data_IF_173919130488
#
_entry.id   IF_173919130488
#
_cell.length_a   1.000
_cell.length_b   1.000
_cell.length_c   1.000
_cell.angle_alpha   90.00
_cell.angle_beta   90.00
_cell.angle_gamma   90.00
#
_symmetry.space_group_name_H-M   'P 1'
#
loop_
_entity.id
_entity.type
_entity.pdbx_description
1 polymer ?
#
# COMPACT_ATOMS: atom_id res chain seq x y z
N UNK A 1 -53.87 98.54 -48.37
CA UNK A 1 -55.19 99.60 -47.99
C UNK A 1 -55.91 99.51 -49.15
N UNK A 2 -56.91 99.23 -49.79
CA UNK A 2 -58.07 99.39 -50.82
C UNK A 2 -59.52 98.45 -50.42
N UNK A 3 -60.45 99.12 -50.95
CA UNK A 3 -61.56 98.62 -50.50
C UNK A 3 -62.12 97.60 -52.22
N UNK A 4 -63.23 97.00 -51.52
CA UNK A 4 -64.75 97.19 -51.86
C UNK A 4 -64.79 96.89 -53.67
N UNK A 5 -65.10 95.58 -54.29
CA UNK A 5 -66.42 95.50 -54.86
C UNK A 5 -66.64 94.41 -54.87
N UNK A 6 -68.12 93.26 -55.13
CA UNK A 6 -69.24 93.29 -55.68
C UNK A 6 -69.62 92.31 -55.58
N UNK A 7 -70.58 92.17 -55.27
CA UNK A 7 -71.57 90.24 -55.48
C UNK A 7 -71.84 89.89 -57.19
N UNK A 8 -71.78 88.87 -57.23
CA UNK A 8 -73.51 88.10 -57.58
C UNK A 8 -73.33 86.31 -56.81
N UNK A 9 -74.47 86.78 -56.48
CA UNK A 9 -75.23 85.16 -56.06
C UNK A 9 -74.58 84.21 -57.36
N UNK A 10 -74.18 82.90 -57.19
CA UNK A 10 -73.96 82.01 -57.81
C UNK A 10 -75.38 80.70 -57.55
N UNK A 11 -76.45 80.89 -57.85
CA UNK A 11 -77.05 79.50 -57.90
C UNK A 11 -76.20 78.73 -57.57
N UNK A 12 -76.05 77.88 -56.37
CA UNK A 12 -75.54 76.71 -55.94
C UNK A 12 -75.92 75.70 -56.12
N UNK A 13 -75.89 74.75 -57.71
CA UNK A 13 -76.53 74.15 -58.88
C UNK A 13 -76.68 72.88 -57.97
N UNK A 14 -77.61 72.14 -57.51
CA UNK A 14 -77.74 70.69 -56.74
C UNK A 14 -76.66 70.13 -57.68
N UNK A 15 -76.77 69.84 -59.21
CA UNK A 15 -75.58 69.38 -59.96
C UNK A 15 -74.02 69.78 -60.01
N UNK A 16 -73.64 70.78 -59.47
CA UNK A 16 -72.43 71.74 -59.10
C UNK A 16 -72.44 70.97 -57.83
N UNK A 17 -72.79 70.50 -56.86
CA UNK A 17 -73.21 70.36 -55.68
C UNK A 17 -72.72 68.90 -55.83
N UNK A 18 -73.37 67.83 -56.51
CA UNK A 18 -72.90 66.47 -56.52
C UNK A 18 -71.50 66.17 -57.81
N UNK A 19 -71.70 67.51 -58.14
CA UNK A 19 -70.11 66.91 -59.35
C UNK A 19 -68.93 67.25 -58.30
N UNK A 20 -69.25 68.76 -57.69
CA UNK A 20 -67.98 68.76 -56.64
C UNK A 20 -67.87 67.82 -55.41
N UNK A 21 -68.87 66.99 -54.92
CA UNK A 21 -69.20 65.82 -53.91
C UNK A 21 -68.21 64.59 -54.76
N UNK A 22 -68.77 64.35 -56.19
CA UNK A 22 -67.62 63.06 -56.61
C UNK A 22 -66.59 63.71 -57.10
N UNK A 23 -66.32 64.56 -57.42
CA UNK A 23 -64.70 65.34 -57.61
C UNK A 23 -64.23 65.52 -56.21
N UNK A 24 -64.39 65.79 -55.25
CA UNK A 24 -64.08 65.43 -54.27
C UNK A 24 -63.50 63.78 -53.19
N UNK A 25 -64.26 62.93 -53.87
CA UNK A 25 -64.41 61.59 -54.00
C UNK A 25 -63.71 61.10 -55.30
N UNK A 26 -62.03 61.92 -54.27
CA UNK A 26 -60.77 61.00 -55.39
C UNK A 26 -61.18 59.61 -55.17
N UNK A 27 -61.58 58.87 -56.20
CA UNK A 27 -61.18 57.82 -56.40
C UNK A 27 -60.05 57.17 -56.91
N UNK A 28 -59.55 58.00 -57.86
CA UNK A 28 -58.01 57.60 -58.49
C UNK A 28 -56.56 57.70 -57.22
N UNK A 29 -57.06 57.99 -56.39
CA UNK A 29 -55.98 58.66 -55.54
C UNK A 29 -55.34 57.39 -54.50
N UNK A 30 -56.41 56.35 -54.34
CA UNK A 30 -57.02 55.69 -53.06
C UNK A 30 -56.32 54.71 -53.70
N UNK A 31 -54.97 53.56 -53.95
CA UNK A 31 -54.80 52.96 -54.41
C UNK A 31 -55.49 51.41 -53.81
N UNK A 32 -55.30 51.56 -52.32
CA UNK A 32 -56.07 50.29 -51.61
C UNK A 32 -57.87 50.28 -52.00
N UNK A 33 -58.55 51.23 -52.55
CA UNK A 33 -59.89 51.35 -52.80
C UNK A 33 -60.30 51.27 -54.05
N UNK A 34 -58.69 51.01 -55.02
CA UNK A 34 -58.85 50.37 -56.04
C UNK A 34 -58.29 49.16 -56.58
N UNK A 35 -57.60 48.69 -55.71
CA UNK A 35 -57.31 47.14 -55.58
C UNK A 35 -58.55 46.30 -54.74
N UNK A 36 -59.27 46.87 -53.66
CA UNK A 36 -60.72 46.40 -53.53
C UNK A 36 -61.70 46.76 -54.54
N UNK A 37 -61.98 47.64 -55.28
CA UNK A 37 -62.57 47.65 -56.49
C UNK A 37 -62.11 46.60 -58.06
N UNK A 38 -61.34 46.37 -57.47
CA UNK A 38 -60.36 45.30 -58.51
C UNK A 38 -61.08 43.59 -58.47
N UNK A 39 -60.85 43.75 -56.81
CA UNK A 39 -61.24 42.11 -56.18
C UNK A 39 -62.85 42.27 -56.57
N UNK A 40 -63.63 43.61 -56.07
CA UNK A 40 -64.96 43.53 -56.33
C UNK A 40 -65.32 43.14 -58.13
N UNK A 41 -64.58 43.63 -58.85
CA UNK A 41 -64.94 43.75 -60.29
C UNK A 41 -64.78 41.88 -60.64
N UNK A 42 -64.44 40.82 -60.17
CA UNK A 42 -63.81 39.82 -60.41
C UNK A 42 -65.56 38.78 -60.25
N UNK A 43 -66.33 39.40 -59.17
CA UNK A 43 -67.52 39.00 -59.22
C UNK A 43 -69.01 39.59 -58.91
N UNK A 44 -68.49 41.08 -59.37
CA UNK A 44 -70.02 41.97 -59.54
C UNK A 44 -69.95 42.36 -60.71
N UNK A 45 -70.58 41.10 -61.33
CA UNK A 45 -70.50 41.43 -63.02
C UNK A 45 -72.09 42.26 -63.66
N UNK A 46 -73.06 42.23 -63.05
CA UNK A 46 -73.70 42.54 -63.01
C UNK A 46 -74.53 43.77 -61.82
N UNK A 47 -75.27 45.00 -62.48
CA UNK A 47 -75.86 46.06 -61.32
C UNK A 47 -76.94 46.34 -61.30
N UNK A 48 -77.94 44.95 -60.34
CA UNK A 48 -79.04 45.05 -60.56
C UNK A 48 -79.25 45.28 -59.02
N UNK A 49 -80.57 45.67 -58.72
CA UNK A 49 -81.39 45.79 -57.85
C UNK A 49 -80.50 44.85 -56.30
N UNK A 50 -81.05 43.46 -56.53
CA UNK A 50 -80.86 42.31 -56.48
C UNK A 50 -79.54 41.69 -55.86
N UNK A 51 -78.31 42.14 -56.86
CA UNK A 51 -76.80 42.53 -56.37
C UNK A 51 -76.57 43.31 -55.55
N UNK A 52 -77.21 44.48 -55.92
CA UNK A 52 -76.56 45.30 -55.02
C UNK A 52 -77.14 45.65 -53.50
N UNK A 53 -78.40 44.68 -53.47
CA UNK A 53 -78.59 44.61 -52.11
C UNK A 53 -77.86 43.01 -51.06
N UNK A 54 -77.40 42.62 -52.37
CA UNK A 54 -76.68 41.22 -51.30
C UNK A 54 -75.07 41.11 -51.70
N UNK A 55 -74.81 42.35 -52.01
CA UNK A 55 -72.88 42.56 -52.10
C UNK A 55 -72.82 42.72 -51.12
N UNK A 56 -73.14 42.99 -50.03
CA UNK A 56 -71.76 43.16 -48.37
C UNK A 56 -72.54 41.92 -48.29
N UNK A 57 -73.55 40.88 -48.16
CA UNK A 57 -73.50 39.67 -48.23
C UNK A 57 -72.51 38.63 -48.76
N UNK A 58 -72.47 39.26 -49.64
CA UNK A 58 -71.17 38.38 -50.92
C UNK A 58 -69.92 38.57 -50.54
N UNK A 59 -69.55 39.78 -50.14
CA UNK A 59 -68.19 40.54 -49.59
C UNK A 59 -67.98 39.77 -48.03
N UNK A 60 -68.90 40.15 -47.02
CA UNK A 60 -68.71 39.20 -46.04
C UNK A 60 -68.74 37.51 -45.99
N UNK A 61 -69.44 36.87 -47.05
CA UNK A 61 -69.26 36.04 -47.35
C UNK A 61 -67.95 35.06 -47.85
N UNK A 62 -67.22 35.93 -48.29
CA UNK A 62 -66.13 35.34 -49.46
C UNK A 62 -65.07 36.00 -48.34
N UNK A 63 -65.21 36.81 -47.15
CA UNK A 63 -64.57 37.59 -46.32
C UNK A 63 -63.76 36.39 -45.73
N UNK A 64 -65.38 35.74 -44.85
CA UNK A 64 -65.45 34.51 -44.29
C UNK A 64 -64.54 33.32 -45.04
N UNK A 65 -64.65 33.15 -45.73
CA UNK A 65 -63.85 31.94 -46.92
C UNK A 65 -62.58 32.02 -46.67
N UNK A 66 -62.25 33.60 -47.00
CA UNK A 66 -60.61 33.68 -46.85
C UNK A 66 -59.98 33.67 -45.48
N UNK A 67 -60.66 34.27 -44.62
CA UNK A 67 -60.34 34.21 -43.36
C UNK A 67 -60.10 32.35 -42.55
N UNK A 68 -61.39 31.60 -43.08
CA UNK A 68 -61.24 30.15 -43.16
C UNK A 68 -59.86 29.11 -43.57
N UNK A 69 -60.00 29.67 -45.13
CA UNK A 69 -58.74 28.71 -45.81
C UNK A 69 -57.34 29.67 -44.80
N UNK A 70 -57.23 30.80 -44.49
CA UNK A 70 -56.05 31.18 -44.07
C UNK A 70 -56.10 30.61 -42.34
N UNK A 71 -56.85 30.75 -41.55
CA UNK A 71 -57.28 29.39 -40.47
C UNK A 71 -56.86 28.02 -40.91
N UNK A 72 -57.11 27.52 -41.69
CA UNK A 72 -56.32 26.11 -42.20
C UNK A 72 -55.61 26.27 -42.43
N UNK A 73 -54.95 27.03 -43.00
CA UNK A 73 -53.13 26.79 -43.14
C UNK A 73 -52.73 26.90 -42.37
N UNK A 74 -52.86 27.69 -41.24
CA UNK A 74 -51.74 28.40 -40.67
C UNK A 74 -52.10 27.72 -39.14
N UNK A 75 -53.16 26.84 -39.06
CA UNK A 75 -53.04 25.30 -37.92
C UNK A 75 -52.45 24.63 -38.51
N UNK A 76 -51.98 24.07 -39.79
CA UNK A 76 -51.38 23.05 -40.22
C UNK A 76 -50.04 23.64 -39.55
N UNK A 77 -49.71 24.93 -39.88
CA UNK A 77 -47.84 25.60 -39.64
C UNK A 77 -48.28 25.37 -37.96
N UNK A 78 -48.67 26.34 -37.69
CA UNK A 78 -49.05 26.05 -36.08
C UNK A 78 -48.89 24.68 -35.16
N UNK A 79 -49.37 23.42 -35.92
CA UNK A 79 -49.23 22.13 -35.82
C UNK A 79 -48.07 21.75 -35.45
N UNK A 80 -47.59 21.74 -36.90
CA UNK A 80 -45.84 21.56 -36.93
C UNK A 80 -45.04 22.49 -36.03
N UNK A 81 -45.38 23.76 -35.63
CA UNK A 81 -44.18 24.72 -34.72
C UNK A 81 -44.21 24.38 -33.18
N UNK A 82 -45.44 23.62 -33.01
CA UNK A 82 -45.74 23.15 -32.15
C UNK A 82 -45.25 21.93 -31.22
N UNK A 83 -45.32 20.74 -32.53
CA UNK A 83 -44.42 19.43 -32.57
C UNK A 83 -42.97 19.83 -32.09
N UNK A 84 -42.41 20.76 -32.73
CA UNK A 84 -40.84 21.13 -33.22
C UNK A 84 -40.86 22.02 -31.27
N UNK A 85 -41.65 22.24 -31.04
CA UNK A 85 -41.33 23.07 -29.95
C UNK A 85 -41.74 22.20 -28.86
N UNK A 86 -42.49 20.90 -28.83
CA UNK A 86 -42.32 19.90 -27.65
C UNK A 86 -41.15 19.19 -28.18
N UNK A 87 -40.70 18.87 -29.24
CA UNK A 87 -39.47 17.69 -29.27
C UNK A 87 -38.46 19.11 -28.82
N UNK A 88 -37.98 19.76 -28.95
CA UNK A 88 -36.91 21.03 -28.46
C UNK A 88 -37.10 20.83 -27.09
N UNK A 89 -38.37 21.06 -26.11
CA UNK A 89 -38.56 21.27 -24.74
C UNK A 89 -38.02 19.93 -24.29
N UNK A 90 -38.53 18.49 -24.86
CA UNK A 90 -38.22 17.28 -24.58
C UNK A 90 -36.56 17.00 -24.91
N UNK A 91 -35.67 17.45 -25.57
CA UNK A 91 -34.41 17.55 -25.94
C UNK A 91 -33.83 18.52 -24.83
N UNK A 92 -34.30 19.56 -24.36
CA UNK A 92 -33.70 20.09 -23.33
C UNK A 92 -33.72 19.29 -21.72
N UNK A 93 -35.26 18.43 -21.71
CA UNK A 93 -35.43 18.16 -20.44
C UNK A 93 -34.28 16.39 -20.32
N UNK A 94 -33.67 16.12 -21.70
CA UNK A 94 -33.15 14.98 -21.67
C UNK A 94 -31.98 15.48 -21.28
N UNK A 95 -30.96 16.58 -22.12
CA UNK A 95 -29.60 17.35 -21.66
C UNK A 95 -29.60 17.26 -19.81
N UNK A 96 -30.87 17.99 -19.55
CA UNK A 96 -31.06 18.08 -18.31
C UNK A 96 -30.55 16.96 -17.32
N UNK A 97 -31.37 16.00 -18.18
CA UNK A 97 -31.04 14.92 -16.80
C UNK A 97 -30.15 14.03 -17.62
N UNK A 98 -29.20 14.05 -18.38
CA UNK A 98 -27.91 13.42 -18.62
C UNK A 98 -27.31 14.27 -17.72
N UNK A 99 -27.28 15.43 -18.11
CA UNK A 99 -26.06 16.45 -16.63
C UNK A 99 -26.16 15.86 -15.27
N UNK A 100 -27.44 15.37 -15.04
CA UNK A 100 -27.37 15.46 -13.43
C UNK A 100 -27.24 14.21 -13.37
N UNK A 101 -27.58 13.37 -14.09
CA UNK A 101 -26.90 11.57 -13.94
C UNK A 101 -25.20 12.08 -14.42
N UNK A 102 -24.85 12.92 -14.99
CA UNK A 102 -23.39 12.68 -15.17
C UNK A 102 -22.95 13.11 -13.84
N UNK A 103 -23.21 14.66 -12.99
CA UNK A 103 -23.03 15.33 -12.05
C UNK A 103 -22.63 14.04 -11.22
N UNK A 104 -23.79 13.15 -10.66
CA UNK A 104 -23.89 12.19 -9.79
C UNK A 104 -22.85 11.28 -9.86
N UNK A 105 -22.31 10.91 -11.22
CA UNK A 105 -21.99 9.49 -11.33
C UNK A 105 -20.42 10.46 -11.10
N UNK A 106 -19.62 11.89 -11.54
CA UNK A 106 -18.99 12.55 -11.27
C UNK A 106 -18.49 12.31 -9.60
N UNK A 107 -19.56 12.89 -9.12
CA UNK A 107 -19.64 12.99 -7.60
C UNK A 107 -19.30 11.14 -6.66
N UNK A 108 -20.32 10.20 -7.20
CA UNK A 108 -19.61 9.10 -6.77
C UNK A 108 -18.15 8.53 -7.10
N UNK A 109 -17.71 8.63 -8.31
CA UNK A 109 -16.78 8.16 -8.77
C UNK A 109 -15.41 9.21 -8.14
N UNK A 110 -15.61 10.24 -8.02
CA UNK A 110 -14.79 11.07 -6.58
C UNK A 110 -14.78 10.47 -5.19
N UNK A 111 -15.69 10.22 -4.85
CA UNK A 111 -15.79 9.62 -3.14
C UNK A 111 -14.84 8.29 -3.14
N UNK A 112 -15.03 7.62 -4.30
CA UNK A 112 -14.97 6.24 -4.60
C UNK A 112 -13.39 6.45 -4.77
N UNK A 113 -12.51 7.10 -5.71
CA UNK A 113 -10.95 7.60 -5.82
C UNK A 113 -10.58 8.01 -4.56
N UNK A 114 -11.68 8.83 -3.62
CA UNK A 114 -11.11 9.32 -2.49
C UNK A 114 -10.91 8.14 -1.22
N UNK A 115 -11.56 6.72 -1.42
CA UNK A 115 -11.72 5.58 -0.80
C UNK A 115 -10.80 5.23 -1.13
N UNK A 116 -10.44 4.68 -2.23
CA UNK A 116 -9.41 3.74 -2.73
C UNK A 116 -8.58 4.45 -2.54
N UNK A 117 -7.71 5.95 -2.40
CA UNK A 117 -6.43 6.30 -2.24
C UNK A 117 -6.47 6.26 -1.07
N UNK A 118 -7.26 6.43 0.02
CA UNK A 118 -6.74 6.01 1.27
C UNK A 118 -6.41 4.85 1.58
N UNK A 119 -7.14 3.80 1.03
CA UNK A 119 -7.12 2.34 1.29
C UNK A 119 -5.73 2.07 0.43
N UNK A 120 -5.41 2.60 -0.19
CA UNK A 120 -3.56 2.00 -1.25
C UNK A 120 -3.47 2.72 -0.22
N UNK A 121 -3.35 4.17 0.25
CA UNK A 121 -2.13 4.82 1.12
C UNK A 121 -1.65 3.70 2.66
N UNK A 122 -3.05 3.16 3.28
CA UNK A 122 -3.06 2.69 4.14
C UNK A 122 -2.09 1.17 4.37
N UNK A 123 -2.62 0.69 2.80
CA UNK A 123 -2.34 -0.59 2.24
C UNK A 123 -0.48 -0.56 1.96
N UNK A 124 -0.28 0.15 1.56
CA UNK A 124 1.26 0.72 1.73
C UNK A 124 2.18 0.52 2.97
N UNK A 125 1.53 1.15 3.99
CA UNK A 125 1.70 1.59 5.14
C UNK A 125 1.61 0.38 5.97
N UNK A 126 0.71 -0.53 5.85
CA UNK A 126 0.75 -1.80 6.49
C UNK A 126 1.74 -2.78 6.06
N UNK A 127 1.87 -2.54 4.57
CA UNK A 127 3.27 -3.90 3.84
C UNK A 127 4.21 -2.95 4.74
N UNK A 128 4.63 -1.76 4.41
CA UNK A 128 6.14 -1.69 5.08
C UNK A 128 6.13 -1.81 6.62
N UNK A 129 5.00 -1.89 7.53
CA UNK A 129 4.98 -2.08 8.69
C UNK A 129 5.20 -3.57 8.82
N UNK A 130 5.01 -4.66 7.60
CA UNK A 130 4.96 -5.77 7.67
C UNK A 130 6.24 -6.37 7.62
N UNK A 131 6.95 -5.48 6.52
CA UNK A 131 8.27 -5.76 6.08
C UNK A 131 9.34 -5.63 7.78
N UNK A 132 8.50 -4.60 7.63
CA UNK A 132 9.78 -4.01 9.19
C UNK A 132 9.92 -5.17 10.26
N UNK A 133 8.86 -5.27 10.52
CA UNK A 133 8.33 -6.35 11.59
C UNK A 133 8.69 -7.91 10.77
N UNK A 134 8.81 -8.43 10.02
CA UNK A 134 9.74 -9.46 9.43
C UNK A 134 11.17 -9.08 9.60
N UNK A 135 11.69 -7.96 9.20
CA UNK A 135 12.55 -7.67 9.32
C UNK A 135 13.45 -7.66 10.76
N UNK A 136 12.13 -6.97 12.09
CA UNK A 136 12.66 -7.65 13.59
C UNK A 136 12.74 -8.85 13.50
N UNK A 137 11.71 -9.81 13.32
CA UNK A 137 11.78 -11.27 14.10
C UNK A 137 12.56 -11.99 13.22
N UNK A 138 13.10 -11.92 11.91
CA UNK A 138 14.14 -12.42 11.63
C UNK A 138 15.60 -11.89 12.35
N UNK A 139 15.80 -10.59 12.86
CA UNK A 139 16.74 -10.19 13.07
C UNK A 139 16.94 -10.70 15.30
N UNK A 140 15.66 -10.34 15.61
CA UNK A 140 15.77 -10.44 16.91
C UNK A 140 15.21 -12.12 17.38
N UNK A 141 14.50 -13.04 16.45
CA UNK A 141 13.99 -14.45 17.06
C UNK A 141 14.96 -14.88 16.44
N UNK A 142 15.77 -16.50 17.28
CA UNK A 142 16.54 -17.03 16.93
C UNK A 142 15.04 -18.17 16.20
N UNK A 143 16.15 -19.05 14.83
CA UNK A 143 14.97 -19.97 14.41
C UNK A 143 15.07 -21.41 15.40
N UNK A 144 13.49 -21.62 15.45
CA UNK A 144 13.29 -22.94 16.38
C UNK A 144 14.20 -24.01 16.32
N UNK A 145 14.89 -24.08 15.44
CA UNK A 145 16.34 -25.41 15.37
C UNK A 145 17.84 -24.73 16.08
N UNK A 146 18.06 -23.53 16.30
CA UNK A 146 19.26 -22.94 17.00
C UNK A 146 18.77 -22.93 18.79
N UNK A 147 17.85 -22.80 18.37
CA UNK A 147 16.99 -22.75 19.43
C UNK A 147 17.04 -24.39 20.84
N UNK A 148 16.75 -25.31 19.87
CA UNK A 148 16.88 -26.35 19.21
C UNK A 148 18.24 -27.20 19.68
N UNK A 149 18.63 -26.85 19.00
CA UNK A 149 20.14 -27.13 19.09
C UNK A 149 21.17 -26.66 20.61
N UNK A 150 21.19 -24.93 21.09
CA UNK A 150 21.28 -24.32 22.08
C UNK A 150 20.71 -25.13 24.05
N UNK A 151 19.18 -25.91 23.71
CA UNK A 151 18.53 -26.24 24.73
C UNK A 151 18.80 -28.12 24.41
N UNK A 152 19.29 -28.12 23.14
CA UNK A 152 19.69 -29.83 23.08
C UNK A 152 20.02 -30.89 24.34
N UNK A 153 19.98 -31.77 24.36
CA UNK A 153 20.32 -32.73 24.87
C UNK A 153 21.65 -32.48 25.88
N UNK A 154 21.85 -32.10 27.14
CA UNK A 154 22.81 -32.16 27.91
C UNK A 154 24.26 -32.44 27.63
N UNK A 155 23.99 -33.55 27.16
CA UNK A 155 25.70 -34.58 26.35
C UNK A 155 25.25 -34.74 24.69
N UNK A 156 24.73 -33.82 23.91
CA UNK A 156 24.88 -34.28 22.30
C UNK A 156 26.44 -33.44 22.29
N UNK A 157 26.78 -33.87 20.93
CA UNK A 157 28.27 -33.74 20.86
C UNK A 157 28.48 -31.85 20.31
N UNK A 158 28.99 -30.74 20.51
CA UNK A 158 29.17 -29.96 20.52
C UNK A 158 29.68 -29.37 18.55
N UNK A 159 28.55 -29.72 18.00
CA UNK A 159 29.28 -28.82 16.52
C UNK A 159 29.69 -27.31 16.28
N UNK A 160 30.62 -26.98 15.36
CA UNK A 160 30.52 -25.87 14.88
C UNK A 160 29.36 -24.97 14.94
N UNK A 161 28.55 -25.37 14.43
CA UNK A 161 26.63 -24.97 14.09
C UNK A 161 26.47 -24.42 15.68
N UNK A 162 26.84 -25.09 17.38
CA UNK A 162 26.46 -24.60 18.01
C UNK A 162 27.65 -23.34 18.34
N UNK A 163 28.50 -23.50 17.83
CA UNK A 163 29.44 -21.88 17.97
C UNK A 163 28.53 -21.10 17.25
N UNK A 164 28.19 -21.34 16.14
CA UNK A 164 27.84 -20.34 15.55
C UNK A 164 26.19 -19.62 15.88
N UNK A 165 25.63 -20.53 16.31
CA UNK A 165 24.37 -20.24 17.10
C UNK A 165 24.36 -19.19 18.59
N UNK A 166 25.69 -19.52 19.32
CA UNK A 166 26.41 -18.82 20.42
C UNK A 166 26.67 -17.13 19.99
N UNK A 167 27.21 -17.42 18.78
CA UNK A 167 27.76 -15.85 18.02
C UNK A 167 26.64 -15.32 17.67
N UNK A 168 25.35 -16.06 17.03
CA UNK A 168 24.31 -15.33 17.08
C UNK A 168 23.67 -15.00 17.98
N UNK A 169 23.59 -15.53 19.25
CA UNK A 169 22.58 -14.90 20.61
C UNK A 169 23.55 -13.68 21.18
N UNK A 170 24.84 -13.96 21.14
CA UNK A 170 25.95 -13.05 21.67
C UNK A 170 25.26 -11.62 20.65
N UNK A 171 24.98 -11.82 19.34
CA UNK A 171 24.80 -10.21 18.65
C UNK A 171 23.37 -9.69 18.63
N UNK A 172 22.67 -10.67 18.35
CA UNK A 172 21.32 -10.71 18.93
C UNK A 172 21.48 -9.73 20.52
N UNK A 173 21.96 -10.41 21.26
CA UNK A 173 21.98 -9.67 22.84
C UNK A 173 23.00 -8.28 22.79
N UNK A 174 23.69 -8.21 21.73
CA UNK A 174 24.30 -6.60 21.66
C UNK A 174 23.28 -5.59 20.77
N UNK A 175 22.39 -6.21 20.14
CA UNK A 175 21.67 -4.99 19.26
C UNK A 175 20.29 -5.26 19.95
N UNK A 176 19.54 -5.60 21.05
CA UNK A 176 18.94 -5.25 21.62
C UNK A 176 19.46 -4.06 22.81
N UNK A 177 20.79 -3.97 23.05
CA UNK A 177 21.14 -2.98 23.92
C UNK A 177 21.01 -1.11 23.44
N UNK A 178 20.74 -1.55 21.94
CA UNK A 178 20.33 -0.60 20.89
C UNK A 178 18.93 -0.04 20.76
N UNK A 179 18.22 -1.04 20.47
CA UNK A 179 16.63 -1.04 21.04
C UNK A 179 16.60 -0.51 22.01
N UNK A 180 16.98 -1.39 23.00
CA UNK A 180 16.88 -0.36 24.66
C UNK A 180 17.06 0.75 25.22
N UNK A 181 18.02 1.54 24.23
CA UNK A 181 18.19 3.26 24.07
C UNK A 181 16.95 4.35 23.45
N UNK A 182 16.07 2.67 22.81
CA UNK A 182 14.65 3.72 22.12
C UNK A 182 13.43 3.56 23.00
N UNK A 183 12.53 4.41 21.95
CA UNK A 183 11.03 4.22 22.99
C UNK A 183 10.41 2.81 23.20
N UNK A 184 10.87 1.98 22.54
CA UNK A 184 10.14 0.73 23.15
C UNK A 184 11.20 -0.43 24.50
N UNK A 185 11.32 -0.26 25.44
CA UNK A 185 12.08 -0.77 26.45
C UNK A 185 11.43 -1.93 26.78
N UNK A 186 10.31 -2.11 26.95
CA UNK A 186 9.31 -3.27 27.77
C UNK A 186 9.87 -4.66 26.74
N UNK A 187 9.35 -4.64 25.11
CA UNK A 187 9.91 -5.95 24.53
C UNK A 187 11.32 -5.89 24.69
N UNK A 188 12.33 -5.27 24.23
CA UNK A 188 13.64 -5.11 24.24
C UNK A 188 14.24 -5.80 25.66
N UNK A 189 13.62 -5.35 27.06
CA UNK A 189 13.95 -5.93 27.96
C UNK A 189 13.63 -7.40 28.42
N UNK A 190 12.54 -7.91 27.59
CA UNK A 190 12.05 -9.35 27.54
C UNK A 190 12.97 -10.47 26.60
N UNK A 191 13.15 -9.60 25.55
CA UNK A 191 14.23 -10.42 24.39
C UNK A 191 15.69 -10.51 25.10
N UNK A 192 16.44 -9.38 25.58
CA UNK A 192 17.26 -9.47 26.55
C UNK A 192 17.22 -10.45 27.78
N UNK A 193 16.27 -10.28 28.51
CA UNK A 193 16.51 -11.25 29.32
C UNK A 193 16.33 -13.35 29.07
N UNK A 194 15.54 -13.37 27.81
CA UNK A 194 15.05 -14.48 27.32
C UNK A 194 16.88 -15.13 26.52
N UNK A 195 17.49 -14.22 25.85
CA UNK A 195 19.03 -14.00 25.00
C UNK A 195 19.82 -14.70 26.13
N UNK A 196 19.76 -13.99 27.32
CA UNK A 196 21.07 -13.94 28.55
C UNK A 196 20.44 -15.47 28.91
N UNK A 197 18.76 -15.61 29.25
CA UNK A 197 18.71 -16.96 30.15
C UNK A 197 20.03 -18.12 28.77
N UNK A 198 19.54 -17.64 27.48
CA UNK A 198 19.95 -18.62 26.55
C UNK A 198 21.11 -18.85 26.59
N UNK A 199 21.98 -18.06 26.28
CA UNK A 199 23.15 -17.43 26.70
C UNK A 199 24.16 -18.04 28.14
N UNK A 200 22.99 -18.08 29.72
CA UNK A 200 23.74 -18.95 30.13
C UNK A 200 23.41 -20.61 30.45
N UNK A 201 22.74 -20.94 29.77
CA UNK A 201 21.95 -22.24 29.63
C UNK A 201 23.39 -23.08 28.16
N UNK A 202 23.30 -22.29 27.44
CA UNK A 202 24.73 -22.91 26.45
C UNK A 202 25.93 -22.50 26.76
N UNK A 203 26.34 -21.41 27.87
CA UNK A 203 27.66 -21.48 28.77
C UNK A 203 27.69 -22.69 29.55
N UNK A 204 26.67 -23.03 29.99
CA UNK A 204 26.61 -24.44 31.13
C UNK A 204 27.22 -25.45 30.63
N UNK A 205 26.26 -25.71 29.20
CA UNK A 205 26.17 -27.00 28.41
C UNK A 205 27.70 -27.10 27.72
N UNK A 206 27.92 -25.83 27.62
CA UNK A 206 30.05 -25.64 26.67
C UNK A 206 30.49 -26.17 28.08
N UNK A 207 30.54 -25.75 29.17
CA UNK A 207 31.34 -26.00 30.19
C UNK A 207 30.91 -27.59 30.62
N UNK A 208 29.83 -27.97 31.07
CA UNK A 208 29.51 -29.34 31.52
C UNK A 208 30.72 -30.58 29.85
N UNK A 209 30.24 -29.81 28.35
CA UNK A 209 31.03 -31.20 27.81
C UNK A 209 32.35 -30.77 27.80
N UNK A 210 33.15 -29.51 28.09
CA UNK A 210 34.30 -29.76 28.06
C UNK A 210 34.88 -30.35 29.22
N UNK A 211 34.36 -29.82 30.53
CA UNK A 211 34.36 -30.85 32.07
C UNK A 211 34.89 -32.30 31.31
N UNK A 212 34.00 -33.21 30.56
CA UNK A 212 33.54 -34.34 30.37
C UNK A 212 34.51 -34.21 29.37
N UNK A 213 35.40 -33.79 28.60
CA UNK A 213 36.56 -34.14 27.60
C UNK A 213 37.74 -33.84 28.10
N UNK A 214 38.12 -32.84 29.29
CA UNK A 214 38.64 -32.60 29.79
C UNK A 214 38.93 -34.28 31.12
N UNK A 215 37.88 -35.16 31.27
CA UNK A 215 37.84 -36.46 31.91
C UNK A 215 38.19 -37.41 31.32
N UNK A 216 38.05 -37.29 29.65
CA UNK A 216 38.12 -38.23 28.77
C UNK A 216 39.94 -38.43 28.21
N UNK A 217 40.06 -37.02 28.58
CA UNK A 217 41.47 -36.40 28.24
C UNK A 217 43.08 -37.11 29.69
N UNK A 218 41.96 -37.97 30.43
CA UNK A 218 42.58 -38.87 31.27
C UNK A 218 43.65 -40.40 30.59
N UNK A 219 43.10 -39.85 29.83
CA UNK A 219 43.82 -41.15 28.84
C UNK A 219 45.14 -40.71 28.24
N UNK A 220 46.44 -41.44 28.36
CA UNK A 220 47.89 -41.48 28.30
C UNK A 220 48.13 -40.51 26.91
N UNK A 221 47.16 -40.12 25.69
CA UNK A 221 47.29 -39.73 24.51
C UNK A 221 46.72 -38.11 24.62
N UNK A 222 47.25 -37.47 24.53
CA UNK A 222 46.98 -35.96 24.53
C UNK A 222 46.06 -35.27 23.76
N UNK A 223 45.41 -36.10 22.42
CA UNK A 223 44.44 -35.65 21.48
C UNK A 223 43.84 -34.30 21.88
N UNK A 224 44.34 -32.86 21.96
CA UNK A 224 43.95 -32.16 22.18
C UNK A 224 42.54 -31.76 20.53
N UNK A 225 41.15 -32.18 21.01
CA UNK A 225 40.20 -31.95 19.60
C UNK A 225 40.56 -30.64 19.35
N UNK A 226 39.83 -30.37 17.85
CA UNK A 226 39.96 -29.01 17.72
C UNK A 226 38.66 -28.17 18.03
N UNK A 227 37.74 -28.70 18.55
CA UNK A 227 36.83 -28.32 19.50
C UNK A 227 36.86 -28.00 20.64
N UNK A 228 37.54 -28.65 21.35
CA UNK A 228 38.26 -28.49 23.20
C UNK A 228 38.51 -26.62 22.75
N UNK A 229 39.68 -26.64 21.62
CA UNK A 229 40.24 -25.53 21.81
C UNK A 229 39.34 -24.04 21.10
N UNK A 230 38.37 -24.27 20.32
CA UNK A 230 37.25 -23.40 20.23
C UNK A 230 36.30 -23.49 21.56
N UNK A 231 36.04 -24.36 22.38
CA UNK A 231 35.42 -24.57 23.51
C UNK A 231 35.94 -23.30 24.31
N UNK A 232 37.14 -23.77 24.88
CA UNK A 232 38.20 -22.99 25.28
C UNK A 232 38.31 -21.28 25.42
N UNK A 233 38.60 -21.35 23.96
CA UNK A 233 38.22 -19.66 23.36
C UNK A 233 36.97 -19.30 23.60
N UNK A 234 35.99 -20.15 22.91
CA UNK A 234 34.45 -19.14 23.62
C UNK A 234 34.19 -19.05 25.47
N UNK A 235 34.80 -19.83 26.07
CA UNK A 235 34.59 -19.86 27.44
C UNK A 235 35.60 -18.76 27.86
N UNK A 236 36.42 -17.84 27.62
CA UNK A 236 37.07 -16.50 27.77
C UNK A 236 36.15 -16.01 27.78
N UNK A 237 35.09 -15.59 27.23
CA UNK A 237 34.45 -14.73 27.35
C UNK A 237 33.61 -14.59 28.52
N UNK A 238 33.49 -15.87 29.82
CA UNK A 238 33.51 -16.04 31.02
C UNK A 238 34.54 -16.45 31.90
N UNK A 239 35.30 -15.71 32.32
CA UNK A 239 36.16 -15.76 33.35
C UNK A 239 36.42 -16.62 34.22
N UNK A 240 35.62 -17.01 34.73
CA UNK A 240 34.83 -17.89 35.97
C UNK A 240 35.38 -18.97 35.62
N UNK A 241 34.09 -19.22 34.40
CA UNK A 241 34.03 -20.46 33.87
C UNK A 241 35.13 -21.47 33.69
N UNK A 242 35.99 -20.29 32.75
CA UNK A 242 37.07 -20.60 32.38
C UNK A 242 38.12 -21.14 32.92
N UNK A 243 38.54 -20.27 34.08
CA UNK A 243 39.04 -20.93 35.72
C UNK A 243 38.92 -21.95 36.05
N UNK A 244 37.44 -22.41 36.59
CA UNK A 244 37.28 -24.08 36.65
C UNK A 244 37.54 -25.10 35.57
N UNK A 245 37.28 -24.78 34.30
CA UNK A 245 37.37 -25.39 33.44
C UNK A 245 38.89 -26.19 33.20
N UNK A 246 39.99 -25.31 33.27
CA UNK A 246 41.49 -25.06 33.96
C UNK A 246 41.87 -25.82 34.55
N UNK A 247 40.96 -25.23 35.74
CA UNK A 247 41.83 -26.16 36.84
C UNK A 247 41.18 -27.77 37.07
N UNK A 248 40.13 -27.77 36.03
CA UNK A 248 39.58 -29.13 36.73
C UNK A 248 40.53 -29.61 35.01
N UNK A 249 40.96 -29.37 34.06
CA UNK A 249 41.69 -29.54 33.03
C UNK A 249 43.24 -29.92 34.00
N UNK A 250 43.97 -29.09 34.14
CA UNK A 250 44.53 -29.69 35.32
C UNK A 250 45.28 -30.60 36.32
N UNK A 251 43.93 -30.70 36.46
CA UNK A 251 43.84 -31.88 37.61
C UNK A 251 43.57 -32.92 37.00
N UNK A 252 43.16 -33.19 35.83
CA UNK A 252 42.97 -34.56 35.07
C UNK A 252 44.33 -35.27 34.80
N UNK A 253 45.06 -33.92 34.38
CA UNK A 253 46.59 -34.05 34.17
C UNK A 253 47.71 -34.66 34.90
N UNK A 254 47.07 -33.68 36.11
CA UNK A 254 47.54 -34.40 36.97
C UNK A 254 47.45 -35.90 37.83
N UNK A 255 46.40 -35.72 37.82
CA UNK A 255 46.00 -37.37 38.01
C UNK A 255 46.50 -38.33 37.07
N UNK A 256 46.20 -38.39 35.94
CA UNK A 256 47.41 -38.85 34.79
C UNK A 256 48.64 -38.90 34.97
N UNK A 257 49.48 -37.87 34.99
CA UNK A 257 51.26 -38.09 35.35
C UNK A 257 51.12 -38.57 36.22
N UNK A 258 50.31 -38.38 37.20
CA UNK A 258 50.83 -39.39 38.86
C UNK A 258 50.62 -40.98 39.17
N UNK A 259 49.35 -41.08 38.23
CA UNK A 259 48.93 -42.04 37.95
C UNK A 259 49.98 -43.21 36.73
N UNK A 260 50.45 -42.51 35.82
CA UNK A 260 51.61 -42.67 35.20
C UNK A 260 52.84 -43.03 35.75
N UNK A 261 53.24 -42.13 36.63
CA UNK A 261 54.35 -42.59 37.75
C UNK A 261 54.25 -43.52 38.42
N UNK A 262 53.30 -44.03 38.90
CA UNK A 262 53.39 -44.94 39.85
C UNK A 262 52.87 -46.19 39.21
N UNK A 263 52.54 -46.61 37.72
CA UNK A 263 52.65 -47.02 36.74
C UNK A 263 54.30 -47.71 36.78
N UNK A 264 54.87 -46.58 36.50
CA UNK A 264 56.31 -47.20 35.51
C UNK A 264 57.07 -47.06 37.06
N UNK A 265 56.61 -46.54 38.42
CA UNK A 265 57.39 -47.32 39.50
C UNK A 265 57.05 -49.41 39.80
N UNK A 266 55.41 -49.67 39.30
CA UNK A 266 55.14 -51.06 40.19
C UNK A 266 54.78 -51.22 38.64
N UNK A 267 54.45 -51.14 38.01
CA UNK A 267 54.19 -51.83 36.62
C UNK A 267 55.02 -51.61 35.54
N UNK A 268 55.92 -50.72 35.45
CA UNK A 268 56.63 -50.84 34.02
C UNK A 268 56.17 -50.31 32.86
N UNK A 269 56.67 -50.24 31.59
CA UNK A 269 55.76 -49.97 30.72
C UNK A 269 54.77 -50.77 29.72
N UNK A 270 53.90 -51.01 28.75
CA UNK A 270 52.49 -51.48 28.36
C UNK A 270 53.50 -53.18 28.07
N UNK A 271 52.79 -54.11 29.02
CA UNK A 271 53.74 -55.13 28.39
C UNK A 271 54.58 -55.49 29.36
N UNK A 272 54.94 -55.01 30.46
CA UNK A 272 56.17 -54.96 31.29
C UNK A 272 57.48 -55.16 30.79
N UNK A 273 57.31 -54.48 29.77
CA UNK A 273 58.55 -53.53 29.17
C UNK A 273 58.49 -51.91 28.83
N UNK A 274 60.08 -51.21 29.35
CA UNK A 274 60.63 -51.07 30.74
C UNK A 274 59.86 -51.95 31.76
N UNK A 275 60.81 -52.78 32.74
CA UNK A 275 60.35 -53.08 33.70
C UNK A 275 60.85 -52.19 35.12
N UNK A 276 59.27 -52.31 35.87
CA UNK A 276 59.29 -51.85 36.60
C UNK A 276 60.07 -50.59 37.39
N UNK A 277 60.31 -50.04 37.65
CA UNK A 277 61.69 -48.54 38.10
C UNK A 277 62.01 -49.30 40.09
N UNK A 278 60.85 -50.09 40.09
CA UNK A 278 61.19 -50.00 41.74
C UNK A 278 62.09 -51.51 41.13
N UNK A 279 62.51 -52.31 40.46
CA UNK A 279 63.29 -53.33 40.74
C UNK A 279 64.83 -52.93 40.86
N UNK A 280 64.90 -51.67 40.40
CA UNK A 280 66.29 -51.00 40.11
C UNK A 280 66.36 -50.55 42.14
N UNK A 281 65.48 -50.34 42.49
CA UNK A 281 66.06 -50.10 44.53
C UNK A 281 66.96 -50.07 45.08
N UNK A 282 67.76 -51.40 44.40
CA UNK A 282 69.23 -52.16 45.48
C UNK A 282 70.24 -51.41 44.34
N UNK A 283 70.58 -50.43 43.38
CA UNK A 283 71.21 -48.91 42.82
C UNK A 283 70.82 -47.71 42.96
N UNK A 284 70.93 -46.98 44.16
CA UNK A 284 70.15 -45.80 44.64
C UNK A 284 70.62 -44.80 43.40
N UNK A 285 71.91 -44.69 42.67
CA UNK A 285 72.19 -43.93 41.37
C UNK A 285 71.46 -43.82 40.13
N UNK A 286 70.71 -45.56 40.43
CA UNK A 286 70.24 -45.95 38.58
C UNK A 286 68.42 -45.72 39.18
N UNK A 287 68.21 -46.10 40.50
CA UNK A 287 67.03 -45.92 40.66
C UNK A 287 66.14 -44.37 40.71
N UNK A 288 67.33 -43.23 40.97
CA UNK A 288 67.17 -41.96 40.86
C UNK A 288 66.97 -41.55 39.48
N UNK A 289 68.14 -42.10 39.02
CA UNK A 289 68.39 -42.08 37.07
C UNK A 289 67.14 -42.25 36.14
N UNK A 290 66.45 -43.06 37.16
CA UNK A 290 65.26 -43.75 35.94
C UNK A 290 63.97 -43.21 36.63
N UNK A 291 63.70 -42.79 37.72
CA UNK A 291 62.67 -41.73 37.84
C UNK A 291 63.04 -40.52 37.26
N UNK A 292 64.11 -39.46 37.13
CA UNK A 292 64.49 -38.71 36.56
C UNK A 292 64.16 -39.19 35.08
N UNK A 293 64.87 -39.56 34.40
CA UNK A 293 64.20 -39.80 33.44
C UNK A 293 62.64 -39.81 32.56
N UNK A 294 62.36 -40.44 33.35
CA UNK A 294 61.03 -40.42 33.44
C UNK A 294 60.07 -39.46 33.76
N UNK A 295 60.32 -38.63 34.74
CA UNK A 295 59.67 -37.17 34.87
C UNK A 295 60.59 -36.14 33.61
N UNK A 296 61.32 -36.22 33.16
CA UNK A 296 62.06 -35.65 32.27
C UNK A 296 61.06 -35.90 31.00
N UNK A 297 60.58 -37.10 30.58
CA UNK A 297 59.87 -37.50 29.45
C UNK A 297 58.76 -36.87 29.67
N UNK A 298 58.01 -37.13 30.73
CA UNK A 298 57.10 -36.64 31.07
C UNK A 298 56.50 -35.00 31.08
N UNK A 299 57.31 -34.61 31.67
CA UNK A 299 57.65 -33.15 31.65
C UNK A 299 57.48 -32.11 29.65
N UNK A 300 58.53 -33.11 28.96
CA UNK A 300 58.26 -33.04 27.61
C UNK A 300 57.26 -33.20 26.72
N UNK A 301 56.40 -34.38 27.43
CA UNK A 301 54.72 -34.79 26.91
C UNK A 301 53.77 -33.86 27.06
N UNK A 302 54.08 -33.00 28.47
CA UNK A 302 53.02 -31.66 29.08
C UNK A 302 53.26 -30.74 27.94
N UNK A 303 54.36 -30.32 27.77
CA UNK A 303 54.74 -29.31 27.16
C UNK A 303 54.33 -28.65 25.64
#
# INVERSE_FOLDING_TARGET
SNEASGVPAQTSNPLSRKLNKILETRLDNDKEMLEALKALSTFFVENSLRTRRNLRGDIERRSLAINEEFVSIFKEVKEELESINEDVQAMSSCCQDMTSRLQAAKEQTQDLIVKTTKLQAESQRLEIRAQVADAFLSKFQLTSDEMGLLRGTREGPITEDFFKALGRVKRIHNDVKVLLRTNQQTAGLEIMEQMALLQETAYERLYRWAQSECRTLTQESCDISPVLTQAMEALQDRPVLYKYTLDEFGTARRSTVVRGFIDALTRGGPGGTPRPIEMHSHDPLRYVGDMLAWLHQATASEK
#
